data_IF_236543247673
#
_entry.id   IF_236543247673
#
_cell.length_a   1.000
_cell.length_b   1.000
_cell.length_c   1.000
_cell.angle_alpha   90.00
_cell.angle_beta   90.00
_cell.angle_gamma   90.00
#
_symmetry.space_group_name_H-M   'P 1'
#
loop_
_entity.id
_entity.type
_entity.pdbx_description
1 polymer ?
#
# COMPACT_ATOMS: atom_id res chain seq x y z
N UNK A 1 -10.00 -37.96 -55.20
CA UNK A 1 -9.23 -37.33 -54.91
C UNK A 1 -9.35 -35.92 -54.01
N UNK A 2 -9.82 -36.25 -52.59
CA UNK A 2 -10.23 -35.00 -51.77
C UNK A 2 -9.97 -34.58 -50.73
N UNK A 3 -9.27 -36.22 -50.48
CA UNK A 3 -9.09 -36.48 -48.91
C UNK A 3 -7.12 -36.41 -48.93
N UNK A 4 -6.58 -35.85 -49.97
CA UNK A 4 -5.34 -35.31 -49.62
C UNK A 4 -4.67 -33.67 -49.28
N UNK A 5 -6.03 -33.24 -49.23
CA UNK A 5 -6.43 -30.97 -49.11
C UNK A 5 -6.81 -31.63 -47.94
N UNK A 6 -7.83 -31.87 -47.53
CA UNK A 6 -7.91 -32.52 -46.21
C UNK A 6 -6.65 -31.88 -44.98
N UNK A 7 -6.16 -33.01 -44.89
CA UNK A 7 -4.98 -33.07 -44.68
C UNK A 7 -3.77 -32.12 -44.07
N UNK A 8 -3.72 -31.55 -44.93
CA UNK A 8 -3.16 -30.05 -45.63
C UNK A 8 -3.88 -29.05 -44.32
N UNK A 9 -4.65 -28.93 -44.82
CA UNK A 9 -5.60 -27.56 -44.07
C UNK A 9 -6.13 -28.26 -42.64
N UNK A 10 -6.66 -29.25 -42.23
CA UNK A 10 -6.47 -29.63 -40.89
C UNK A 10 -5.02 -29.58 -39.78
N UNK A 11 -3.84 -29.88 -40.33
CA UNK A 11 -2.51 -29.64 -40.02
C UNK A 11 -2.23 -28.49 -39.53
N UNK A 12 -2.23 -27.36 -40.54
CA UNK A 12 -2.45 -25.77 -40.55
C UNK A 12 -3.21 -24.64 -39.35
N UNK A 13 -4.23 -25.93 -39.23
CA UNK A 13 -5.37 -25.09 -38.39
C UNK A 13 -5.02 -26.04 -37.10
N UNK A 14 -4.23 -26.53 -36.98
CA UNK A 14 -3.64 -27.29 -35.65
C UNK A 14 -2.47 -26.90 -35.19
N UNK A 15 -1.98 -26.46 -36.16
CA UNK A 15 -0.29 -25.53 -36.00
C UNK A 15 -0.48 -24.03 -35.36
N UNK A 16 -1.80 -23.50 -35.92
CA UNK A 16 -2.84 -22.49 -35.71
C UNK A 16 -2.98 -22.00 -34.37
N UNK A 17 -3.70 -23.25 -33.89
CA UNK A 17 -4.44 -23.64 -32.30
C UNK A 17 -3.62 -23.79 -31.93
N UNK A 18 -2.19 -24.49 -31.90
CA UNK A 18 -1.08 -24.81 -30.68
C UNK A 18 -0.35 -23.49 -30.68
N UNK A 19 -0.32 -22.35 -31.58
CA UNK A 19 0.26 -21.07 -31.52
C UNK A 19 -0.35 -20.39 -30.24
N UNK A 20 -1.46 -19.70 -30.94
CA UNK A 20 -2.56 -19.06 -30.10
C UNK A 20 -2.29 -19.96 -28.50
N UNK A 21 -2.66 -21.17 -28.22
CA UNK A 21 -2.71 -21.97 -27.24
C UNK A 21 -1.00 -21.04 -26.45
N UNK A 22 -0.34 -21.61 -27.03
CA UNK A 22 0.81 -21.10 -26.75
C UNK A 22 1.02 -19.52 -26.35
N UNK A 23 0.69 -18.48 -26.70
CA UNK A 23 0.74 -17.49 -26.59
C UNK A 23 -0.03 -17.09 -26.19
N UNK A 24 -1.33 -17.67 -25.69
CA UNK A 24 -2.29 -17.13 -24.46
C UNK A 24 -1.67 -17.94 -23.27
N UNK A 25 -1.23 -18.79 -22.67
CA UNK A 25 -0.29 -19.21 -21.88
C UNK A 25 0.79 -18.63 -21.13
N UNK A 26 1.28 -17.86 -22.11
CA UNK A 26 2.72 -16.82 -22.21
C UNK A 26 2.21 -15.52 -22.14
N UNK A 27 1.12 -15.44 -22.17
CA UNK A 27 0.56 -13.80 -21.70
C UNK A 27 0.08 -14.00 -20.32
N UNK A 28 -0.99 -14.82 -20.43
CA UNK A 28 -1.13 -15.28 -18.04
C UNK A 28 0.11 -15.30 -17.71
N UNK A 29 1.24 -16.21 -18.24
CA UNK A 29 2.35 -16.10 -17.25
C UNK A 29 3.27 -15.02 -16.96
N UNK A 30 3.44 -14.27 -18.03
CA UNK A 30 3.84 -12.66 -18.01
C UNK A 30 3.45 -11.75 -16.95
N UNK A 31 1.72 -12.02 -16.58
CA UNK A 31 0.93 -11.11 -15.48
C UNK A 31 1.56 -11.52 -14.38
N UNK A 32 2.30 -12.64 -13.84
CA UNK A 32 2.49 -13.29 -12.56
C UNK A 32 3.68 -12.74 -12.44
N UNK A 33 4.59 -12.38 -13.56
CA UNK A 33 5.91 -11.32 -13.19
C UNK A 33 5.84 -9.73 -12.91
N UNK A 34 4.75 -9.48 -13.26
CA UNK A 34 4.61 -8.22 -12.83
C UNK A 34 5.09 -7.66 -11.29
N UNK A 35 6.03 -6.76 -11.02
CA UNK A 35 6.65 -6.75 -9.88
C UNK A 35 5.20 -6.04 -9.15
N UNK A 36 5.51 -6.58 -8.03
CA UNK A 36 4.09 -6.17 -6.97
C UNK A 36 4.14 -5.10 -6.61
N UNK A 37 2.62 -4.16 -6.58
CA UNK A 37 2.92 -2.93 -6.06
C UNK A 37 3.63 -2.64 -4.90
N UNK A 38 5.16 -1.80 -5.41
CA UNK A 38 5.81 -1.01 -3.60
C UNK A 38 5.47 -0.49 -2.70
N UNK A 39 5.45 -0.89 -1.87
CA UNK A 39 5.14 -0.27 -0.48
C UNK A 39 5.62 1.25 -0.57
N UNK A 40 4.47 2.23 -0.22
CA UNK A 40 4.65 3.28 -0.41
C UNK A 40 5.89 3.96 0.76
N UNK A 41 6.60 5.08 0.00
CA UNK A 41 7.94 5.10 0.72
C UNK A 41 7.79 7.02 1.14
N UNK A 42 7.90 6.61 2.44
CA UNK A 42 7.14 8.04 3.51
C UNK A 42 8.32 8.60 4.14
N UNK A 43 8.71 10.06 4.03
CA UNK A 43 9.51 10.79 5.30
C UNK A 43 8.59 11.52 6.10
N UNK A 44 8.48 10.92 7.67
CA UNK A 44 7.79 11.38 8.36
C UNK A 44 8.64 11.86 9.41
N UNK A 45 8.35 13.14 10.16
CA UNK A 45 8.40 13.90 11.06
C UNK A 45 7.24 14.10 12.20
N UNK A 46 8.09 13.24 13.37
CA UNK A 46 6.91 13.15 14.50
C UNK A 46 7.04 14.22 15.52
N UNK A 47 6.56 14.82 16.14
CA UNK A 47 6.03 15.91 17.36
C UNK A 47 5.04 15.30 18.17
N UNK A 48 5.27 15.64 19.19
CA UNK A 48 4.37 15.71 20.66
C UNK A 48 4.35 16.66 21.18
N UNK A 49 3.34 17.09 21.92
CA UNK A 49 2.99 17.86 23.13
C UNK A 49 2.34 16.92 24.55
N UNK A 50 1.95 17.59 25.31
CA UNK A 50 1.67 17.05 26.68
C UNK A 50 0.08 16.27 26.09
N UNK A 51 -0.49 16.60 25.50
CA UNK A 51 -1.82 15.44 25.03
C UNK A 51 -2.10 15.47 23.81
N UNK A 52 -1.36 15.53 22.58
CA UNK A 52 -1.02 15.03 21.24
C UNK A 52 0.01 14.61 20.63
N UNK A 53 0.00 13.78 20.02
CA UNK A 53 1.08 13.74 18.64
C UNK A 53 0.54 14.14 17.78
N UNK A 54 2.30 14.78 17.13
CA UNK A 54 1.31 15.08 15.37
C UNK A 54 2.46 14.40 14.55
N UNK A 55 1.84 13.98 13.35
CA UNK A 55 2.97 13.50 12.42
C UNK A 55 3.07 14.17 10.89
N UNK A 56 3.97 14.54 10.53
CA UNK A 56 4.10 15.41 9.55
C UNK A 56 4.75 14.63 8.36
N UNK A 57 3.93 14.76 7.13
CA UNK A 57 4.71 14.25 5.86
C UNK A 57 5.79 15.15 5.34
N UNK A 58 7.44 14.87 5.26
CA UNK A 58 7.90 15.88 4.92
C UNK A 58 8.40 15.06 3.34
N UNK A 59 8.22 13.88 2.87
CA UNK A 59 7.99 13.79 1.30
C UNK A 59 7.86 12.12 1.16
N UNK A 60 8.65 11.72 -0.11
CA UNK A 60 8.05 10.62 -0.43
C UNK A 60 6.92 10.69 -1.48
N UNK A 61 6.06 9.51 -1.26
CA UNK A 61 4.96 9.13 -2.21
C UNK A 61 3.41 9.62 -0.96
N UNK A 62 2.78 10.04 -2.11
CA UNK A 62 1.11 10.18 -1.13
C UNK A 62 0.76 9.12 -0.79
N UNK A 63 0.22 9.25 0.54
CA UNK A 63 -0.94 7.93 0.82
C UNK A 63 -2.30 8.55 0.79
N UNK A 64 -3.06 7.27 0.75
CA UNK A 64 -4.50 7.71 0.94
C UNK A 64 -5.11 7.68 2.32
N UNK A 65 -5.65 8.73 3.06
CA UNK A 65 -5.81 8.88 4.28
C UNK A 65 -6.66 7.38 4.87
N UNK A 66 -7.83 6.92 4.34
CA UNK A 66 -8.68 5.97 4.53
C UNK A 66 -7.50 4.38 4.58
N UNK A 67 -6.97 4.05 3.97
CA UNK A 67 -5.54 2.92 4.55
C UNK A 67 -4.49 3.52 5.56
N UNK A 68 -4.61 4.10 6.00
CA UNK A 68 -3.76 4.84 7.04
C UNK A 68 -4.28 4.23 8.75
N UNK A 69 -3.61 3.87 9.43
CA UNK A 69 -3.85 3.22 10.72
C UNK A 69 -2.25 3.66 11.66
N UNK A 70 -2.87 4.68 12.98
CA UNK A 70 -1.88 5.36 13.24
C UNK A 70 -2.10 3.91 14.62
N UNK A 71 -1.18 3.91 15.18
CA UNK A 71 -0.83 2.49 16.77
C UNK A 71 0.20 3.61 17.37
N UNK A 72 -0.68 3.71 18.40
CA UNK A 72 0.22 4.26 19.74
C UNK A 72 0.10 3.81 20.97
N UNK A 73 0.94 3.28 21.15
CA UNK A 73 1.21 2.18 22.58
C UNK A 73 2.56 2.07 23.51
N UNK A 74 1.70 2.30 24.65
CA UNK A 74 2.50 2.61 25.94
C UNK A 74 2.30 1.12 26.84
N UNK A 75 3.43 1.19 27.80
CA UNK A 75 3.22 -0.26 28.90
C UNK A 75 2.11 -0.70 29.42
N UNK A 76 0.99 0.11 29.70
CA UNK A 76 -0.17 -0.25 29.69
C UNK A 76 -1.93 -0.45 28.42
N UNK A 77 -1.81 0.00 27.69
CA UNK A 77 -2.57 0.56 26.67
C UNK A 77 -2.03 0.59 25.60
N UNK A 78 -2.77 0.05 24.35
CA UNK A 78 -2.12 0.34 22.83
C UNK A 78 -4.06 0.60 22.13
N UNK A 79 -3.72 2.03 21.50
CA UNK A 79 -4.67 3.18 20.86
C UNK A 79 -4.40 2.66 19.33
N UNK A 80 -5.80 2.29 18.65
CA UNK A 80 -5.44 2.49 17.19
C UNK A 80 -6.38 3.53 16.58
N UNK A 81 -5.93 4.71 16.10
CA UNK A 81 -6.64 5.42 15.73
C UNK A 81 -6.48 5.47 13.84
N UNK A 82 -7.54 5.43 13.35
CA UNK A 82 -7.94 5.64 11.77
C UNK A 82 -8.66 6.75 11.34
N UNK A 83 -9.32 6.55 10.01
CA UNK A 83 -9.64 8.01 9.22
C UNK A 83 -10.31 8.37 9.98
N UNK A 84 -11.11 7.77 10.79
CA UNK A 84 -12.36 8.76 11.36
C UNK A 84 -11.95 9.40 12.84
N UNK A 85 -10.92 8.78 13.21
CA UNK A 85 -10.53 8.85 14.67
C UNK A 85 -8.85 10.15 14.84
N UNK A 86 -8.26 10.09 13.44
CA UNK A 86 -7.91 11.30 13.58
C UNK A 86 -7.81 12.20 12.82
N UNK A 87 -7.12 13.26 12.95
CA UNK A 87 -7.63 14.82 12.53
C UNK A 87 -6.45 15.08 11.42
N UNK A 88 -6.80 14.94 10.14
CA UNK A 88 -5.65 15.26 8.75
C UNK A 88 -6.08 16.91 8.82
N UNK A 89 -4.68 17.25 8.89
CA UNK A 89 -4.84 18.96 8.43
C UNK A 89 -3.64 18.90 7.28
N UNK A 90 -3.57 19.63 6.28
CA UNK A 90 -5.58 20.16 5.37
C UNK A 90 -6.41 19.09 5.71
N UNK A 91 -7.69 19.33 5.62
CA UNK A 91 -8.84 18.26 5.55
C UNK A 91 -8.88 17.81 3.73
N UNK A 92 -8.30 16.80 3.74
CA UNK A 92 -8.18 15.81 2.76
C UNK A 92 -8.23 14.54 2.86
N UNK A 93 -8.64 14.08 1.44
CA UNK A 93 -8.40 12.23 1.66
C UNK A 93 -6.84 11.90 1.37
N UNK A 94 -5.87 12.87 1.30
CA UNK A 94 -4.61 12.07 0.84
C UNK A 94 -3.77 12.46 1.67
N UNK A 95 -2.71 12.04 2.60
CA UNK A 95 -1.59 12.68 3.31
C UNK A 95 -0.76 12.38 2.37
N UNK A 96 -0.31 13.92 1.76
CA UNK A 96 0.42 14.10 0.56
C UNK A 96 1.79 15.39 2.02
N UNK A 97 2.41 16.17 1.16
CA UNK A 97 3.62 16.60 1.42
C UNK A 97 3.20 17.83 2.03
N UNK A 98 3.31 18.14 3.32
CA UNK A 98 3.35 19.39 3.81
C UNK A 98 1.61 19.05 4.38
N UNK A 99 1.34 17.88 4.38
CA UNK A 99 -0.08 17.45 5.06
C UNK A 99 0.58 17.02 7.29
N UNK A 100 -0.13 17.24 7.88
CA UNK A 100 0.02 16.70 8.96
C UNK A 100 -1.20 15.49 9.43
N UNK A 101 -1.00 14.85 10.61
CA UNK A 101 -1.89 13.72 11.33
C UNK A 101 -1.54 14.31 12.44
N UNK A 102 -2.81 14.68 13.39
CA UNK A 102 -2.94 14.70 14.80
C UNK A 102 -3.65 13.65 15.48
N UNK A 103 -3.27 13.01 16.32
CA UNK A 103 -3.90 12.37 17.10
C UNK A 103 -4.14 12.80 18.77
N UNK A 104 -5.21 12.93 19.17
CA UNK A 104 -4.99 12.76 21.16
C UNK A 104 -4.89 11.95 21.74
N UNK A 105 -3.97 12.00 22.71
CA UNK A 105 -2.93 11.02 23.27
C UNK A 105 -1.90 11.58 24.06
N UNK A 106 -2.82 11.51 25.70
CA UNK A 106 -1.84 12.04 26.77
C UNK A 106 -0.75 11.16 26.93
N UNK A 107 0.40 12.33 26.64
CA UNK A 107 1.71 11.73 26.31
C UNK A 107 2.21 11.37 28.35
N UNK A 108 3.01 10.16 28.22
CA UNK A 108 3.78 9.98 29.78
C UNK A 108 5.05 9.26 29.21
N UNK A 109 5.64 9.23 28.12
CA UNK A 109 7.12 9.62 27.99
C UNK A 109 7.50 8.39 27.73
N UNK A 110 6.63 7.09 27.82
CA UNK A 110 7.01 5.50 27.32
C UNK A 110 6.05 5.23 26.61
N UNK A 111 5.84 6.06 25.26
CA UNK A 111 4.95 5.67 24.27
C UNK A 111 5.97 4.96 22.88
N UNK A 112 5.05 4.43 21.72
CA UNK A 112 5.70 4.11 20.67
C UNK A 112 4.72 4.32 19.81
N UNK A 113 4.66 4.75 18.85
CA UNK A 113 4.01 5.43 17.48
C UNK A 113 4.53 4.76 16.28
N UNK A 114 3.49 3.97 15.64
CA UNK A 114 3.50 3.74 14.74
C UNK A 114 2.76 4.44 13.94
N UNK A 115 3.03 4.55 12.62
CA UNK A 115 2.00 4.86 11.26
C UNK A 115 1.84 3.83 10.20
N UNK A 116 1.09 2.84 10.07
CA UNK A 116 0.86 1.61 9.55
C UNK A 116 -0.46 1.58 8.25
N UNK A 117 -0.11 0.46 6.97
CA UNK A 117 -0.97 0.19 6.11
C UNK A 117 -0.77 -0.93 6.16
N UNK A 118 -1.93 -1.45 5.81
CA UNK A 118 -2.62 -3.34 5.47
C UNK A 118 -1.01 -3.56 4.79
N UNK A 119 -0.31 -3.54 4.34
CA UNK A 119 0.97 -3.96 3.42
C UNK A 119 2.09 -4.05 3.96
N UNK A 120 2.20 -2.44 5.16
CA UNK A 120 3.51 -1.92 5.32
C UNK A 120 3.50 -1.36 7.09
N UNK A 121 4.30 -0.93 7.29
CA UNK A 121 4.71 0.01 8.51
C UNK A 121 5.83 1.13 7.92
N UNK A 122 4.75 2.24 7.47
CA UNK A 122 5.46 3.62 7.04
C UNK A 122 6.35 4.17 7.60
N UNK A 123 6.22 4.28 9.41
CA UNK A 123 7.24 4.73 10.42
C UNK A 123 6.95 4.28 11.72
N UNK A 124 7.93 4.34 12.78
CA UNK A 124 7.88 3.94 13.80
C UNK A 124 8.93 5.17 14.60
N UNK A 125 8.11 5.61 15.78
CA UNK A 125 9.21 6.46 16.86
C UNK A 125 8.56 6.51 18.12
N UNK A 126 9.39 6.37 19.03
CA UNK A 126 9.46 6.25 20.66
C UNK A 126 9.44 7.87 21.16
N UNK A 127 8.37 8.15 22.09
CA UNK A 127 8.22 9.31 22.69
C UNK A 127 9.03 8.83 23.67
N UNK A 128 9.91 10.02 24.25
CA UNK A 128 10.85 10.07 25.74
C UNK A 128 10.87 11.15 26.75
#
# INVERSE_FOLDING_TARGET
MNDEAVSEVVGEMLMISLVLLLVGVFAVSLGNFLPTERAPTVTIMMTNTTENVTLYHKGGDWVRAADLEIVVSNTTATRKYRSDTFILSPEKQVFDLGSSIVVNWTVAGDETVRLVMPRAVLFTGEVR
#
